data_IF_064145916690
#
_entry.id   IF_064145916690
#
_cell.length_a   1.000
_cell.length_b   1.000
_cell.length_c   1.000
_cell.angle_alpha   90.00
_cell.angle_beta   90.00
_cell.angle_gamma   90.00
#
_symmetry.space_group_name_H-M   'P 1'
#
loop_
_entity.id
_entity.type
_entity.pdbx_description
1 polymer ?
#
# COMPACT_ATOMS: atom_id res chain seq x y z
N UNK A 1 22.66 5.86 -6.66
CA UNK A 1 22.77 4.73 -6.90
C UNK A 1 21.93 4.10 -6.45
N UNK A 2 21.09 2.73 -7.17
CA UNK A 2 19.72 2.05 -7.48
C UNK A 2 20.05 1.30 -6.11
N UNK A 3 19.18 0.88 -4.86
CA UNK A 3 19.06 -0.01 -3.96
C UNK A 3 19.00 -1.23 -4.88
N UNK A 4 20.42 -2.05 -4.57
CA UNK A 4 20.66 -3.38 -5.60
C UNK A 4 19.19 -3.78 -4.68
N UNK A 5 19.01 -4.60 -5.61
CA UNK A 5 17.84 -6.24 -5.22
C UNK A 5 16.50 -5.37 -4.73
N UNK A 6 15.65 -4.42 -5.10
CA UNK A 6 14.42 -4.26 -4.67
C UNK A 6 13.31 -4.85 -5.46
N UNK A 7 12.78 -5.14 -5.17
CA UNK A 7 11.38 -6.09 -5.69
C UNK A 7 10.10 -4.96 -5.79
N UNK A 8 8.76 -4.69 -6.47
CA UNK A 8 7.82 -4.34 -5.47
C UNK A 8 6.61 -5.07 -5.71
N UNK A 9 5.72 -5.30 -4.69
CA UNK A 9 4.57 -6.21 -5.13
C UNK A 9 3.21 -5.29 -4.53
N UNK A 10 2.49 -5.26 -5.65
CA UNK A 10 0.89 -3.99 -5.19
C UNK A 10 -0.05 -5.23 -5.23
N UNK A 11 -0.47 -4.79 -4.13
CA UNK A 11 -1.43 -5.43 -3.35
C UNK A 11 -2.62 -4.93 -4.07
N UNK A 12 -3.79 -5.67 -5.31
CA UNK A 12 -4.88 -5.90 -6.24
C UNK A 12 -5.48 -6.62 -5.99
N UNK A 13 -5.53 -7.37 -5.10
CA UNK A 13 -7.16 -8.71 -4.77
C UNK A 13 -8.33 -8.37 -3.78
N UNK A 14 -8.15 -6.83 -3.03
CA UNK A 14 -9.27 -6.14 -2.77
C UNK A 14 -10.52 -5.82 -3.69
N UNK A 15 -11.84 -6.38 -3.11
CA UNK A 15 -13.20 -6.88 -4.07
C UNK A 15 -13.65 -5.14 -4.02
N UNK A 16 -13.25 -3.84 -3.15
CA UNK A 16 -13.68 -3.19 -2.85
C UNK A 16 -15.10 -2.80 -3.16
N UNK A 17 -15.92 -4.13 -2.07
CA UNK A 17 -17.21 -3.96 -1.60
C UNK A 17 -17.58 -2.69 -1.35
N UNK A 18 -17.13 -1.76 -0.73
CA UNK A 18 -17.51 -0.87 0.00
C UNK A 18 -17.87 0.47 -1.29
N UNK A 19 -16.88 1.19 -2.17
CA UNK A 19 -17.02 1.33 -3.47
C UNK A 19 -17.80 1.11 -4.10
N UNK A 20 -18.33 -0.18 -4.82
CA UNK A 20 -18.88 -0.37 -5.81
C UNK A 20 -20.63 -0.35 -4.99
N UNK A 21 -21.05 -0.53 -3.93
CA UNK A 21 -21.83 -0.07 -3.11
C UNK A 21 -22.28 1.33 -3.26
N UNK A 22 -21.20 1.63 -3.13
CA UNK A 22 -21.41 3.43 -3.00
C UNK A 22 -21.45 3.96 -4.28
N UNK A 23 -20.47 3.78 -4.80
CA UNK A 23 -21.03 3.53 -6.02
C UNK A 23 -22.43 3.25 -7.06
N UNK A 24 -22.87 2.68 -7.13
CA UNK A 24 -24.59 1.83 -6.87
C UNK A 24 -25.57 2.84 -6.58
N UNK A 25 -25.05 3.32 -5.04
CA UNK A 25 -25.98 4.19 -4.43
C UNK A 25 -26.04 5.34 -5.20
N UNK A 26 -24.94 5.69 -5.94
CA UNK A 26 -24.86 7.04 -6.56
C UNK A 26 -25.98 7.77 -6.95
N UNK A 27 -27.27 7.95 -6.90
CA UNK A 27 -28.63 8.90 -7.44
C UNK A 27 -27.29 9.75 -8.46
N UNK A 28 -26.44 10.33 -8.84
CA UNK A 28 -25.91 12.09 -9.49
C UNK A 28 -25.46 11.03 -10.67
N UNK A 29 -25.12 9.82 -11.10
CA UNK A 29 -25.09 8.88 -11.71
C UNK A 29 -23.25 9.67 -12.37
N UNK A 30 -22.70 10.38 -11.84
CA UNK A 30 -21.66 10.89 -11.97
C UNK A 30 -20.84 9.88 -11.99
N UNK A 31 -20.69 9.36 -11.28
CA UNK A 31 -19.34 8.18 -11.30
C UNK A 31 -19.73 6.44 -11.89
N UNK A 32 -20.78 6.10 -12.56
CA UNK A 32 -21.75 5.16 -12.89
C UNK A 32 -19.75 4.35 -14.10
N UNK A 33 -19.57 5.13 -14.38
CA UNK A 33 -18.45 4.59 -15.52
C UNK A 33 -17.44 3.93 -14.62
N UNK A 34 -17.75 4.11 -13.18
CA UNK A 34 -16.25 3.57 -12.13
C UNK A 34 -16.71 1.65 -11.61
N UNK A 35 -18.52 1.52 -11.71
CA UNK A 35 -18.76 0.28 -11.53
C UNK A 35 -18.22 -0.58 -11.94
N UNK A 36 -17.54 -1.69 -11.54
CA UNK A 36 -17.00 -2.86 -11.56
C UNK A 36 -15.14 -2.49 -11.99
N UNK A 37 -14.79 -1.32 -11.78
CA UNK A 37 -13.53 -1.12 -11.70
C UNK A 37 -12.47 -1.52 -10.47
N UNK A 38 -11.88 -2.18 -10.68
CA UNK A 38 -11.28 -2.78 -9.44
C UNK A 38 -10.33 -1.28 -9.10
N UNK A 39 -9.99 -1.21 -7.18
CA UNK A 39 -10.32 0.03 -6.80
C UNK A 39 -8.39 0.81 -6.88
N UNK A 40 -7.78 -0.17 -6.90
CA UNK A 40 -6.37 0.14 -7.41
C UNK A 40 -6.44 0.79 -8.89
N UNK A 41 -7.34 0.13 -9.76
CA UNK A 41 -6.75 0.47 -11.35
C UNK A 41 -7.98 2.21 -12.12
N UNK A 42 -8.46 2.51 -10.63
CA UNK A 42 -9.25 3.74 -10.48
C UNK A 42 -8.52 5.06 -11.07
N UNK A 43 -9.08 5.67 -12.55
CA UNK A 43 -8.44 6.60 -13.05
C UNK A 43 -7.93 7.92 -11.86
N UNK A 44 -7.10 8.54 -11.69
CA UNK A 44 -6.61 9.84 -10.62
C UNK A 44 -5.66 10.64 -10.99
N UNK A 45 -6.21 12.15 -11.02
CA UNK A 45 -5.45 12.82 -11.28
C UNK A 45 -5.28 12.81 -13.26
N UNK A 46 -3.55 13.20 -13.33
CA UNK A 46 -3.29 12.96 -14.53
C UNK A 46 -3.23 11.38 -15.56
N UNK A 47 -2.89 10.42 -14.42
CA UNK A 47 -2.94 8.82 -14.42
C UNK A 47 -4.38 7.92 -15.13
N UNK A 48 -3.78 6.98 -15.51
CA UNK A 48 -4.90 5.98 -15.63
C UNK A 48 -5.39 4.83 -14.61
N UNK A 49 -4.67 5.18 -13.65
CA UNK A 49 -4.75 4.40 -12.12
C UNK A 49 -4.00 4.52 -11.35
N UNK A 50 -4.67 4.81 -10.31
CA UNK A 50 -4.17 4.89 -9.02
C UNK A 50 -2.74 4.56 -8.97
N UNK A 51 -2.44 3.10 -9.10
CA UNK A 51 -1.21 2.29 -9.11
C UNK A 51 -0.32 3.02 -9.94
N UNK A 52 -0.86 3.26 -11.20
CA UNK A 52 0.42 3.81 -12.45
C UNK A 52 0.54 5.34 -11.30
N UNK A 53 0.46 6.03 -10.73
CA UNK A 53 1.48 7.13 -9.89
C UNK A 53 2.50 6.14 -8.79
N UNK A 54 1.94 5.24 -8.33
CA UNK A 54 3.46 4.49 -8.28
C UNK A 54 4.64 4.04 -9.05
N UNK A 55 3.65 3.67 -10.01
CA UNK A 55 5.00 3.03 -11.47
C UNK A 55 5.82 4.64 -11.81
N UNK A 56 5.33 5.75 -11.91
CA UNK A 56 5.99 6.77 -12.24
C UNK A 56 7.07 7.14 -11.18
N UNK A 57 6.58 7.16 -9.40
CA UNK A 57 7.48 7.13 -8.70
C UNK A 57 8.84 6.22 -8.70
N UNK A 58 8.15 5.19 -8.64
CA UNK A 58 9.25 4.35 -8.63
C UNK A 58 10.25 4.22 -9.87
N UNK A 59 9.72 4.41 -11.19
CA UNK A 59 11.00 5.00 -12.17
C UNK A 59 11.81 6.02 -11.78
N UNK A 60 10.99 7.44 -11.92
CA UNK A 60 12.23 8.32 -11.37
C UNK A 60 12.82 7.59 -10.17
N UNK A 61 12.90 7.25 -9.52
CA UNK A 61 13.84 6.60 -8.63
C UNK A 61 14.63 4.79 -9.13
N UNK A 62 14.73 5.20 -10.29
CA UNK A 62 15.65 4.02 -10.97
C UNK A 62 15.16 2.75 -10.72
N UNK A 63 13.82 2.23 -10.32
CA UNK A 63 13.23 0.93 -10.19
C UNK A 63 12.25 1.10 -11.81
N UNK A 64 12.89 -0.16 -12.12
CA UNK A 64 11.90 -0.17 -13.70
C UNK A 64 10.74 -0.89 -13.37
N UNK A 65 9.50 -0.75 -14.56
CA UNK A 65 8.61 -1.54 -14.40
C UNK A 65 9.19 -3.17 -14.37
N UNK A 66 9.69 -3.79 -15.09
CA UNK A 66 9.75 -5.04 -14.97
C UNK A 66 10.23 -5.67 -13.70
N UNK A 67 10.42 -4.69 -12.50
CA UNK A 67 10.77 -4.59 -10.92
C UNK A 67 9.41 -4.97 -10.58
N UNK A 68 8.19 -4.66 -10.81
CA UNK A 68 6.68 -4.53 -10.24
C UNK A 68 5.71 -5.23 -10.74
N UNK A 69 5.83 -6.01 -9.49
CA UNK A 69 4.59 -7.22 -9.94
C UNK A 69 3.51 -6.66 -8.98
N UNK A 70 2.31 -7.78 -9.53
CA UNK A 70 0.74 -7.60 -8.59
C UNK A 70 0.51 -8.87 -8.77
N UNK A 71 -0.39 -9.00 -7.32
CA UNK A 71 -0.87 -10.24 -7.02
C UNK A 71 -2.50 -9.26 -6.86
N UNK A 72 -3.01 -10.24 -8.02
CA UNK A 72 -4.74 -9.74 -7.66
C UNK A 72 -5.80 -11.34 -7.67
N UNK A 73 -6.81 -10.76 -7.46
CA UNK A 73 -8.30 -11.83 -7.57
C UNK A 73 -8.66 -12.06 -9.22
N UNK A 74 -9.02 -13.37 -9.11
CA UNK A 74 -9.76 -13.98 -10.61
C UNK A 74 -10.52 -13.18 -10.99
N UNK A 75 -11.32 -12.62 -10.45
CA UNK A 75 -12.35 -11.25 -10.91
C UNK A 75 -11.75 -10.15 -11.67
N UNK A 76 -10.40 -9.82 -11.17
CA UNK A 76 -10.13 -8.70 -11.47
C UNK A 76 -8.69 -8.66 -12.53
N UNK A 77 -7.92 -10.28 -12.52
CA UNK A 77 -7.00 -10.18 -13.31
C UNK A 77 -6.85 -9.68 -14.78
N UNK A 78 -7.67 -10.17 -15.88
CA UNK A 78 -7.60 -9.41 -16.99
C UNK A 78 -7.76 -7.92 -16.71
N UNK A 79 -7.92 -7.07 -16.21
CA UNK A 79 -8.55 -5.62 -15.72
C UNK A 79 -6.80 -5.08 -15.83
N UNK A 80 -6.01 -5.69 -14.77
CA UNK A 80 -4.68 -5.91 -14.48
C UNK A 80 -3.89 -6.17 -15.81
N UNK A 81 -3.85 -7.46 -16.38
CA UNK A 81 -3.20 -7.72 -17.33
C UNK A 81 -3.16 -6.76 -18.62
N UNK A 82 -4.54 -5.76 -18.54
CA UNK A 82 -4.56 -4.69 -19.80
C UNK A 82 -4.43 -3.65 -19.14
N UNK A 83 -4.11 -3.06 -17.88
CA UNK A 83 -3.48 -2.31 -16.93
C UNK A 83 -1.48 -2.30 -16.98
N UNK A 84 -1.18 -3.50 -17.29
CA UNK A 84 0.08 -4.22 -17.30
C UNK A 84 0.51 -3.50 -18.52
N UNK A 85 -0.05 -4.15 -19.84
CA UNK A 85 0.12 -3.51 -21.17
C UNK A 85 0.20 -2.52 -21.33
N UNK A 86 -0.69 -1.41 -21.03
CA UNK A 86 -0.58 0.39 -21.78
C UNK A 86 0.48 0.69 -20.78
N UNK A 87 1.19 0.08 -19.21
CA UNK A 87 2.23 0.88 -18.86
C UNK A 87 3.53 0.00 -18.51
N UNK A 88 3.57 -0.59 -19.35
CA UNK A 88 5.01 -2.16 -20.05
C UNK A 88 5.17 -2.58 -18.85
N UNK A 89 4.26 -2.90 -17.60
CA UNK A 89 4.49 -4.08 -16.48
C UNK A 89 4.47 -5.35 -17.56
N UNK A 90 5.63 -6.51 -17.27
CA UNK A 90 5.23 -7.65 -17.95
C UNK A 90 4.27 -8.79 -17.11
N UNK A 91 3.72 -9.06 -18.75
CA UNK A 91 2.14 -9.58 -18.21
C UNK A 91 2.39 -10.75 -17.21
N UNK A 92 3.87 -11.44 -17.24
CA UNK A 92 4.18 -12.84 -16.10
C UNK A 92 4.08 -11.79 -14.93
N UNK A 93 4.37 -10.73 -14.38
CA UNK A 93 4.48 -9.88 -13.48
C UNK A 93 2.79 -9.62 -12.79
N UNK A 94 2.19 -10.46 -13.25
CA UNK A 94 1.07 -10.19 -12.80
C UNK A 94 0.29 -11.92 -12.53
N UNK A 95 -0.28 -11.69 -11.46
CA UNK A 95 -0.78 -13.02 -11.06
C UNK A 95 -2.08 -12.90 -10.04
N UNK A 96 -2.78 -13.90 -10.47
CA UNK A 96 -4.25 -14.07 -9.65
C UNK A 96 -4.08 -15.38 -8.19
N UNK A 97 -4.67 -15.00 -7.45
CA UNK A 97 -5.10 -15.87 -5.78
C UNK A 97 -5.88 -16.99 -6.24
N UNK A 98 -6.88 -16.63 -7.34
CA UNK A 98 -7.29 -17.58 -7.81
C UNK A 98 -8.71 -17.60 -7.45
N UNK A 99 -9.34 -16.26 -5.96
CA UNK A 99 -9.97 -16.00 -5.85
C UNK A 99 -11.70 -15.59 -6.57
N UNK A 100 -12.64 -15.41 -6.84
CA UNK A 100 -13.14 -15.03 -7.59
C UNK A 100 -14.86 -14.23 -6.80
N UNK A 101 -14.76 -14.13 -5.62
CA UNK A 101 -15.79 -13.44 -4.75
C UNK A 101 -15.10 -13.04 -3.41
N UNK A 102 -15.48 -12.49 -2.63
CA UNK A 102 -15.26 -11.31 -1.47
C UNK A 102 -15.44 -12.43 -0.39
N UNK A 103 -16.46 -13.43 -0.59
CA UNK A 103 -16.70 -14.26 0.33
C UNK A 103 -15.85 -15.63 0.43
N UNK A 104 -14.78 -15.94 -0.56
CA UNK A 104 -13.86 -16.95 -0.46
C UNK A 104 -12.35 -15.97 -0.90
N UNK A 105 -12.14 -14.60 -0.33
CA UNK A 105 -10.80 -14.13 -0.49
C UNK A 105 -9.86 -14.79 0.33
N UNK A 106 -8.63 -15.49 -0.09
CA UNK A 106 -7.32 -15.41 0.90
C UNK A 106 -6.90 -14.67 2.18
N UNK A 107 -7.22 -13.13 1.71
CA UNK A 107 -7.00 -12.35 2.61
C UNK A 107 -5.81 -11.79 2.37
N UNK A 108 -5.07 -10.29 3.29
CA UNK A 108 -4.41 -9.47 2.49
C UNK A 108 -2.72 -10.08 3.16
N UNK A 109 -2.50 -11.14 3.97
CA UNK A 109 -1.51 -11.40 4.25
C UNK A 109 -0.95 -12.79 3.02
N UNK A 110 -1.95 -13.84 3.07
CA UNK A 110 -1.77 -14.78 2.24
C UNK A 110 -1.68 -14.12 1.23
N UNK A 111 -2.22 -12.90 0.68
CA UNK A 111 -2.05 -12.23 -0.78
C UNK A 111 -0.61 -12.37 -0.97
N UNK A 112 0.07 -11.76 0.18
CA UNK A 112 1.59 -11.45 -0.31
C UNK A 112 2.44 -12.54 -0.18
N UNK A 113 2.24 -13.52 0.75
CA UNK A 113 3.23 -14.97 0.73
C UNK A 113 2.71 -15.58 -0.77
N UNK A 114 1.66 -15.52 -1.53
CA UNK A 114 1.44 -16.02 -2.82
C UNK A 114 2.05 -15.13 -3.44
N UNK A 115 2.21 -13.63 -3.61
CA UNK A 115 2.95 -13.11 -4.55
C UNK A 115 4.35 -13.20 -4.68
N UNK A 116 4.96 -13.69 -3.31
CA UNK A 116 6.30 -13.77 -3.26
C UNK A 116 6.73 -15.17 -3.59
N UNK A 117 5.89 -16.18 -3.47
CA UNK A 117 6.20 -17.18 -3.91
C UNK A 117 5.90 -17.24 -5.61
N UNK A 118 5.10 -16.63 -6.38
CA UNK A 118 4.76 -16.81 -7.36
C UNK A 118 5.47 -16.26 -8.44
N UNK A 119 6.33 -15.18 -7.97
CA UNK A 119 7.49 -14.61 -8.62
C UNK A 119 8.78 -14.70 -8.26
N UNK A 120 8.55 -15.69 -7.23
CA UNK A 120 10.34 -16.36 -6.71
C UNK A 120 10.69 -14.58 -6.07
N UNK A 121 10.52 -13.78 -5.11
CA UNK A 121 10.89 -12.90 -4.48
C UNK A 121 11.83 -12.94 -3.24
N UNK A 122 11.83 -13.93 -2.95
CA UNK A 122 12.57 -14.61 -1.62
C UNK A 122 13.95 -14.39 -1.60
N UNK A 123 14.31 -14.13 -2.87
CA UNK A 123 16.46 -13.17 -3.34
C UNK A 123 16.24 -11.86 -2.91
N UNK A 124 14.99 -11.25 -2.88
CA UNK A 124 15.11 -9.57 -2.99
C UNK A 124 14.44 -9.03 -1.50
N UNK A 125 15.00 -7.98 -2.10
CA UNK A 125 13.95 -7.06 -0.40
C UNK A 125 12.72 -6.53 -1.64
N UNK A 126 11.42 -6.99 -0.81
CA UNK A 126 10.55 -6.41 -1.41
C UNK A 126 9.62 -5.33 -0.64
N UNK A 127 9.01 -4.18 -1.57
CA UNK A 127 8.68 -3.02 -1.30
C UNK A 127 7.10 -3.86 -1.50
N UNK A 128 6.10 -3.52 -0.40
CA UNK A 128 4.60 -4.12 -0.41
C UNK A 128 3.93 -2.95 -0.54
N UNK A 129 2.93 -2.63 -1.39
CA UNK A 129 2.20 -1.45 -1.59
C UNK A 129 0.52 -1.58 -1.66
N UNK A 130 0.19 -0.93 -0.79
CA UNK A 130 -1.42 -1.37 -0.87
C UNK A 130 -1.85 -0.32 -2.16
N UNK A 131 -2.59 -1.72 -3.19
CA UNK A 131 -3.13 -0.82 -4.22
C UNK A 131 -3.93 0.42 -4.40
N UNK A 132 -4.20 0.75 -2.99
CA UNK A 132 -5.69 2.01 -2.58
C UNK A 132 -4.95 3.05 -2.24
N UNK A 133 -3.78 3.04 -1.99
CA UNK A 133 -2.88 3.90 -0.91
C UNK A 133 -2.43 4.81 -2.17
N UNK A 134 -2.01 6.09 -1.94
CA UNK A 134 -1.16 6.54 -2.08
C UNK A 134 -0.51 8.04 -0.83
N UNK A 135 0.27 8.17 -1.28
CA UNK A 135 1.00 9.48 -0.47
C UNK A 135 1.14 10.72 -0.67
N UNK A 136 1.06 11.49 -0.05
CA UNK A 136 1.14 13.02 -0.10
C UNK A 136 2.34 13.50 -0.52
N UNK A 137 1.82 14.60 -1.59
CA UNK A 137 3.29 15.43 -2.69
C UNK A 137 4.45 15.03 -2.26
N UNK A 138 4.45 15.36 -0.95
CA UNK A 138 5.74 15.71 -0.37
C UNK A 138 6.96 14.50 0.19
N UNK A 139 5.96 13.26 -0.20
CA UNK A 139 6.72 11.75 0.09
C UNK A 139 8.11 11.83 -1.00
N UNK A 140 9.35 11.49 -0.58
CA UNK A 140 10.30 11.32 -1.29
C UNK A 140 11.07 9.67 -1.10
N UNK A 141 10.95 9.19 -2.04
CA UNK A 141 11.10 7.66 -2.66
C UNK A 141 13.04 7.57 -2.28
N UNK A 142 13.32 8.34 -2.81
CA UNK A 142 14.68 8.25 -2.52
C UNK A 142 15.21 8.59 -0.92
N UNK A 143 15.09 9.74 -0.71
CA UNK A 143 15.14 9.36 1.12
C UNK A 143 14.66 8.01 1.64
N UNK A 144 13.88 7.88 1.41
CA UNK A 144 12.79 6.44 1.80
C UNK A 144 13.76 5.22 1.71
N UNK A 145 14.40 5.02 0.31
CA UNK A 145 14.99 3.87 -0.12
C UNK A 145 16.87 4.08 0.60
N UNK A 146 17.14 5.54 0.81
CA UNK A 146 18.77 5.98 1.02
C UNK A 146 18.15 5.17 2.82
N UNK A 147 17.05 6.07 3.44
CA UNK A 147 16.87 5.25 5.23
C UNK A 147 17.18 3.74 5.05
N UNK A 148 16.63 2.86 4.23
CA UNK A 148 16.71 1.74 4.31
C UNK A 148 18.23 1.34 3.93
N UNK A 149 19.23 1.18 3.29
CA UNK A 149 20.50 1.44 2.85
C UNK A 149 21.05 1.57 3.96
N UNK A 150 20.99 2.71 4.80
CA UNK A 150 21.35 2.74 6.64
C UNK A 150 21.68 1.63 7.54
N UNK A 151 20.53 0.95 7.15
CA UNK A 151 20.02 0.00 8.13
C UNK A 151 20.68 -1.90 7.63
N UNK A 152 21.49 -2.40 8.21
CA UNK A 152 22.06 -3.55 7.67
C UNK A 152 21.04 -4.37 7.85
N UNK A 153 19.89 -4.69 8.61
CA UNK A 153 19.67 -5.91 9.18
C UNK A 153 17.66 -5.50 9.76
N UNK A 154 17.40 -4.82 8.74
CA UNK A 154 15.72 -4.05 9.21
C UNK A 154 14.81 -4.04 8.10
N UNK A 155 13.48 -4.49 8.19
CA UNK A 155 12.46 -4.02 7.56
C UNK A 155 12.33 -2.09 7.89
N UNK A 156 11.69 -1.39 6.72
CA UNK A 156 11.37 -0.11 6.29
C UNK A 156 9.71 0.30 6.85
N UNK A 157 9.07 0.03 6.96
CA UNK A 157 7.73 0.97 6.98
C UNK A 157 7.67 2.77 7.38
N UNK A 158 6.41 2.88 6.84
CA UNK A 158 6.04 4.02 6.46
C UNK A 158 5.33 4.63 8.06
N UNK A 159 5.24 5.91 8.49
CA UNK A 159 4.32 6.57 9.31
C UNK A 159 3.87 7.51 9.56
N UNK A 160 2.49 8.12 9.99
CA UNK A 160 2.19 9.27 9.80
C UNK A 160 1.17 9.33 11.01
N UNK A 161 1.39 10.54 11.74
CA UNK A 161 0.28 11.02 12.73
C UNK A 161 -0.73 10.95 12.68
N UNK A 162 -1.97 10.58 13.62
CA UNK A 162 -3.73 10.65 13.87
C UNK A 162 -3.73 11.08 14.70
N UNK A 163 -4.92 12.12 14.42
CA UNK A 163 -5.67 12.62 15.76
C UNK A 163 -6.24 11.28 16.30
N UNK A 164 -6.67 11.49 17.67
CA UNK A 164 -7.43 10.54 18.55
C UNK A 164 -8.06 10.36 18.20
N UNK A 165 -9.19 10.81 17.41
CA UNK A 165 -10.82 10.48 16.86
C UNK A 165 -10.42 9.69 16.04
N UNK A 166 -9.26 9.26 15.49
CA UNK A 166 -9.12 8.38 13.95
C UNK A 166 -8.13 6.61 14.82
N UNK A 167 -8.08 6.70 15.84
CA UNK A 167 -6.43 5.44 16.25
C UNK A 167 -7.43 4.45 16.22
N UNK A 168 -8.92 4.30 16.78
CA UNK A 168 -9.80 3.22 16.84
C UNK A 168 -10.07 2.82 15.05
N UNK A 169 -9.74 3.48 13.99
CA UNK A 169 -10.23 2.84 12.79
C UNK A 169 -8.25 2.14 11.92
N UNK A 170 -7.49 2.37 12.87
CA UNK A 170 -6.04 2.04 12.41
C UNK A 170 -5.12 1.27 12.87
N UNK A 171 -4.44 0.32 12.75
CA UNK A 171 -3.28 -0.03 13.59
C UNK A 171 -2.27 0.64 13.73
N UNK A 172 -1.73 1.11 15.04
CA UNK A 172 -1.14 1.98 15.36
C UNK A 172 0.02 1.24 16.09
N UNK A 173 1.25 2.14 15.69
CA UNK A 173 2.54 1.61 15.86
C UNK A 173 3.35 2.18 17.25
N UNK A 174 4.18 1.43 17.91
CA UNK A 174 5.15 2.62 18.94
C UNK A 174 6.17 1.86 18.44
N UNK A 175 6.94 3.64 19.24
CA UNK A 175 8.35 3.10 18.58
C UNK A 175 9.10 3.61 19.52
N UNK A 176 10.31 3.42 19.89
CA UNK A 176 11.55 3.72 20.83
C UNK A 176 12.12 5.30 20.18
N UNK A 177 13.09 5.57 21.12
CA UNK A 177 14.06 7.21 20.10
C UNK A 177 14.36 7.26 19.31
N UNK A 178 14.85 5.37 18.48
CA UNK A 178 15.47 5.36 17.89
C UNK A 178 15.00 5.19 16.14
N UNK A 179 13.79 5.22 16.61
CA UNK A 179 12.68 4.91 15.09
C UNK A 179 12.47 3.39 14.98
N UNK A 180 12.71 2.45 16.31
CA UNK A 180 12.59 1.14 16.03
C UNK A 180 11.41 0.75 16.23
N UNK A 181 10.62 0.45 15.68
CA UNK A 181 8.92 -0.30 16.35
C UNK A 181 8.79 -1.38 17.27
N UNK A 182 9.14 -1.17 18.57
CA UNK A 182 8.32 -1.59 20.06
C UNK A 182 7.46 -1.96 20.25
N UNK A 183 5.95 -2.43 19.29
CA UNK A 183 4.41 -2.56 19.65
C UNK A 183 4.17 -1.95 18.64
N UNK A 184 2.64 -3.06 18.28
CA UNK A 184 2.11 -2.56 17.23
C UNK A 184 0.42 -2.80 17.89
N UNK A 185 -0.35 -1.86 17.95
CA UNK A 185 -1.96 -2.20 18.39
C UNK A 185 -3.05 -1.92 17.31
N UNK A 186 -3.70 -2.83 17.25
CA UNK A 186 -4.93 -2.53 15.71
C UNK A 186 -6.34 -2.22 16.33
N UNK A 187 -6.71 -0.84 15.51
CA UNK A 187 -7.66 -0.25 16.12
C UNK A 187 -7.96 0.29 17.46
N UNK A 188 -7.14 0.19 18.18
CA UNK A 188 -6.88 0.68 19.52
C UNK A 188 -7.98 1.77 20.02
N UNK A 189 -8.84 1.70 20.98
CA UNK A 189 -9.17 2.85 21.99
C UNK A 189 -8.20 3.93 22.24
N UNK A 190 -8.49 5.23 21.98
CA UNK A 190 -7.31 6.69 22.72
C UNK A 190 -6.83 6.23 24.18
N UNK A 191 -7.28 5.38 24.63
CA UNK A 191 -6.89 5.39 26.13
C UNK A 191 -5.75 3.91 26.18
N UNK A 192 -5.94 3.53 25.48
CA UNK A 192 -4.98 1.89 25.23
C UNK A 192 -3.53 2.43 24.47
N UNK A 193 -2.57 3.29 24.18
CA UNK A 193 -1.53 3.26 23.47
C UNK A 193 -1.55 5.21 23.69
N UNK A 194 -0.11 5.90 24.12
CA UNK A 194 -0.05 7.37 23.84
C UNK A 194 0.43 7.30 22.52
N UNK A 195 0.96 6.24 21.12
CA UNK A 195 1.64 6.68 20.42
C UNK A 195 -0.07 6.84 19.36
N UNK A 196 0.52 8.09 18.04
CA UNK A 196 -0.67 8.19 17.11
C UNK A 196 0.17 7.85 16.04
N UNK A 197 1.49 6.92 15.44
CA UNK A 197 1.81 6.85 14.57
C UNK A 197 0.85 5.61 13.73
N UNK A 198 -0.17 5.88 12.87
CA UNK A 198 -0.87 4.82 11.95
C UNK A 198 0.48 4.45 10.92
N UNK A 199 0.28 2.85 10.49
CA UNK A 199 1.42 2.47 9.60
C UNK A 199 0.50 1.97 8.28
N UNK A 200 0.25 2.76 7.16
CA UNK A 200 -0.36 2.55 5.46
C UNK A 200 0.41 1.09 5.01
N UNK A 201 -0.30 0.87 4.02
CA UNK A 201 0.25 -0.76 4.11
C UNK A 201 1.40 -0.10 2.57
N UNK A 202 2.51 0.00 3.23
CA UNK A 202 3.91 0.19 2.49
C UNK A 202 4.96 0.24 3.20
N UNK A 203 5.41 -1.46 2.99
CA UNK A 203 6.55 -1.74 3.86
C UNK A 203 7.42 -2.64 2.68
N UNK A 204 8.89 -2.05 2.57
CA UNK A 204 10.01 -2.65 2.39
C UNK A 204 10.18 -3.50 3.41
N UNK A 205 10.32 -4.98 3.28
CA UNK A 205 10.35 -6.12 3.60
C UNK A 205 11.94 -6.32 3.63
N UNK A 206 12.61 -6.62 4.40
CA UNK A 206 14.41 -7.75 4.30
C UNK A 206 14.01 -8.58 3.55
N UNK A 207 15.24 -9.18 3.10
CA UNK A 207 15.03 -10.44 2.03
C UNK A 207 14.60 -11.77 3.29
N UNK A 208 15.24 -11.64 4.38
CA UNK A 208 15.92 -12.63 5.63
C UNK A 208 14.28 -12.61 6.28
N UNK A 209 13.44 -11.54 6.41
CA UNK A 209 12.21 -11.21 6.97
C UNK A 209 11.02 -12.33 6.33
N UNK A 210 11.24 -12.63 4.84
CA UNK A 210 10.57 -12.69 3.85
C UNK A 210 9.64 -14.23 4.54
N UNK A 211 10.59 -15.22 4.82
CA UNK A 211 10.17 -17.00 5.58
C UNK A 211 9.33 -16.60 6.48
N UNK A 212 9.14 -15.54 7.45
CA UNK A 212 8.43 -14.91 8.43
C UNK A 212 7.00 -15.17 8.05
N UNK A 213 6.64 -14.65 6.91
CA UNK A 213 5.13 -14.55 6.26
C UNK A 213 4.71 -16.04 6.32
N UNK A 214 5.19 -17.05 5.81
CA UNK A 214 4.96 -18.35 5.89
C UNK A 214 4.81 -19.11 7.45
N UNK A 215 5.39 -18.56 8.31
CA UNK A 215 5.54 -18.82 10.07
C UNK A 215 4.03 -18.16 10.64
N UNK A 216 4.38 -17.00 10.11
CA UNK A 216 2.80 -16.23 10.55
C UNK A 216 1.38 -17.37 10.43
N UNK A 217 1.89 -17.78 9.08
CA UNK A 217 0.27 -18.19 8.54
C UNK A 217 -0.17 -19.90 9.11
N UNK A 218 1.22 -20.60 9.27
CA UNK A 218 1.28 -21.92 9.79
C UNK A 218 1.02 -21.52 11.40
N UNK A 219 1.62 -20.31 11.70
CA UNK A 219 0.76 -20.25 13.35
C UNK A 219 -0.82 -19.81 13.71
N UNK A 220 -1.18 -19.53 12.81
CA UNK A 220 -3.06 -18.73 12.65
C UNK A 220 -2.93 -20.13 12.04
N UNK A 221 -2.71 -20.91 11.25
CA UNK A 221 -3.53 -22.41 11.16
C UNK A 221 -3.52 -23.28 12.14
N UNK A 222 -2.23 -23.74 12.96
CA UNK A 222 -2.09 -24.25 14.33
C UNK A 222 -3.09 -23.70 15.51
N UNK A 223 -3.60 -22.43 15.44
CA UNK A 223 -4.44 -22.19 16.55
C UNK A 223 -5.66 -21.79 16.05
N UNK A 224 -6.05 -22.76 14.91
CA UNK A 224 -7.71 -22.32 14.47
C UNK A 224 -8.00 -21.18 13.87
N UNK A 225 -7.11 -20.32 13.57
CA UNK A 225 -7.23 -18.82 13.29
C UNK A 225 -8.56 -18.68 12.70
N UNK A 226 -9.51 -17.04 12.36
CA UNK A 226 -10.34 -16.64 11.57
C UNK A 226 -9.40 -15.92 10.43
N UNK A 227 -10.26 -15.81 8.99
CA UNK A 227 -9.75 -15.02 8.14
C UNK A 227 -9.53 -13.32 8.80
N UNK A 228 -10.01 -13.01 9.65
CA UNK A 228 -9.82 -11.50 10.66
C UNK A 228 -8.39 -11.95 10.95
N UNK A 229 -7.85 -12.87 11.26
CA UNK A 229 -6.47 -12.62 11.66
C UNK A 229 -5.44 -12.62 10.84
N UNK A 230 -5.54 -12.61 9.96
CA UNK A 230 -4.50 -12.21 8.47
C UNK A 230 -5.04 -11.76 7.44
N UNK A 231 -6.37 -11.48 7.20
CA UNK A 231 -7.18 -10.68 6.58
C UNK A 231 -6.70 -8.66 6.39
N UNK A 232 -5.62 -8.66 7.51
CA UNK A 232 -5.15 -7.20 7.28
C UNK A 232 -3.47 -7.08 7.63
N UNK A 233 -2.98 -6.45 6.37
CA UNK A 233 -1.34 -6.64 6.84
C UNK A 233 -0.90 -6.18 7.64
N UNK A 234 -1.31 -5.68 8.47
CA UNK A 234 -0.52 -5.08 9.86
C UNK A 234 -0.30 -5.86 10.93
N UNK A 235 -1.43 -7.18 10.39
CA UNK A 235 -1.48 -8.20 11.35
C UNK A 235 -0.18 -8.68 11.36
N UNK A 236 0.51 -8.77 10.07
CA UNK A 236 1.83 -9.63 9.89
C UNK A 236 3.02 -8.46 10.37
N UNK A 237 3.07 -7.27 10.76
CA UNK A 237 3.37 -6.34 11.40
C UNK A 237 3.98 -6.71 12.60
N UNK A 238 2.96 -6.93 13.38
CA UNK A 238 2.44 -7.39 14.77
C UNK A 238 3.29 -8.48 15.20
N UNK A 239 2.77 -9.48 13.93
CA UNK A 239 3.64 -10.63 14.22
C UNK A 239 5.43 -10.60 14.42
N UNK A 240 6.09 -9.61 13.13
CA UNK A 240 6.84 -9.28 12.98
C UNK A 240 7.94 -8.59 13.68
N UNK A 241 7.63 -7.43 14.07
CA UNK A 241 8.44 -6.67 14.71
C UNK A 241 8.84 -7.48 16.55
N UNK A 242 8.19 -7.95 16.65
CA UNK A 242 9.50 -8.89 18.16
C UNK A 242 10.21 -10.08 17.62
N UNK A 243 10.19 -10.30 16.52
CA UNK A 243 11.48 -11.43 15.19
C UNK A 243 12.22 -11.06 14.67
N UNK A 244 12.05 -9.69 14.03
CA UNK A 244 12.81 -9.02 13.24
C UNK A 244 12.55 -7.24 13.44
N UNK A 245 13.74 -7.04 13.09
CA UNK A 245 13.84 -5.51 13.51
C UNK A 245 12.86 -4.70 12.30
N UNK A 246 12.34 -4.09 12.67
CA UNK A 246 11.60 -2.73 11.39
C UNK A 246 11.75 -1.25 12.21
N UNK A 247 12.04 -0.43 11.50
CA UNK A 247 12.35 0.97 11.50
C UNK A 247 11.91 1.45 10.47
N UNK A 248 11.13 2.67 10.91
CA UNK A 248 10.03 3.28 10.88
C UNK A 248 10.65 4.79 9.54
N UNK A 249 9.85 5.30 8.24
CA UNK A 249 10.37 6.59 7.77
C UNK A 249 8.94 7.27 8.00
N UNK A 250 8.89 8.47 8.47
CA UNK A 250 7.80 9.39 8.93
C UNK A 250 7.39 9.95 7.11
N UNK A 251 6.04 10.30 7.44
CA UNK A 251 5.22 10.57 5.69
C UNK A 251 4.23 11.96 6.85
N UNK A 252 3.75 12.47 5.88
CA UNK A 252 2.91 13.48 6.51
C UNK A 252 1.76 13.17 6.01
N UNK A 253 1.32 11.94 5.61
CA UNK A 253 0.28 11.22 5.75
C UNK A 253 -0.08 10.68 4.63
N UNK A 254 -1.09 10.07 4.08
CA UNK A 254 -1.70 9.11 2.82
C UNK A 254 -2.77 9.82 2.74
N UNK A 255 -3.58 9.39 0.81
CA UNK A 255 -4.92 9.47 0.90
C UNK A 255 -5.20 7.55 0.56
N UNK A 256 -6.17 7.41 0.80
CA UNK A 256 -6.81 6.09 1.37
C UNK A 256 -8.25 6.05 0.39
N UNK A 257 -8.18 5.30 -0.55
CA UNK A 257 -8.88 5.37 -0.94
C UNK A 257 -10.28 3.76 -1.48
N UNK A 258 -10.74 3.68 0.34
CA UNK A 258 -12.06 2.96 0.35
C UNK A 258 -13.12 3.41 0.03
N UNK A 259 -13.89 4.04 -0.55
CA UNK A 259 -14.98 4.07 -1.17
C UNK A 259 -15.32 5.56 -1.68
N UNK A 260 -16.73 6.00 -2.29
CA UNK A 260 -16.85 6.85 -2.78
C UNK A 260 -16.26 8.57 -2.80
N UNK A 261 -17.02 8.46 -1.60
CA UNK A 261 -16.25 9.59 -0.67
C UNK A 261 -14.99 10.02 -0.21
N UNK A 262 -13.96 9.02 -0.31
CA UNK A 262 -12.45 9.18 -0.24
C UNK A 262 -11.95 8.88 -2.03
N UNK A 263 -12.28 8.50 -2.43
CA UNK A 263 -12.66 8.52 -4.02
C UNK A 263 -12.45 10.23 -4.56
N UNK A 264 -13.68 10.62 -3.90
CA UNK A 264 -13.91 12.03 -4.51
C UNK A 264 -12.94 12.95 -3.70
N UNK A 265 -12.42 13.35 -2.55
CA UNK A 265 -11.60 13.50 -1.88
C UNK A 265 -10.24 13.71 -2.71
N UNK A 266 -10.03 12.59 -3.11
CA UNK A 266 -8.77 12.48 -3.73
C UNK A 266 -8.83 12.94 -4.69
N UNK A 267 -9.60 13.27 -5.89
CA UNK A 267 -10.25 14.00 -7.13
C UNK A 267 -9.14 15.27 -6.75
N UNK A 268 -10.34 15.59 -5.71
CA UNK A 268 -10.23 17.14 -5.21
C UNK A 268 -8.57 17.39 -5.10
N UNK A 269 -7.99 16.74 -3.87
CA UNK A 269 -6.59 16.89 -3.96
C UNK A 269 -5.54 17.05 -5.28
N UNK A 270 -5.79 16.27 -6.48
CA UNK A 270 -5.23 15.67 -7.73
C UNK A 270 -5.09 17.33 -8.06
N UNK A 271 -6.93 17.93 -8.20
CA UNK A 271 -6.99 18.80 -9.02
C UNK A 271 -6.31 20.32 -8.42
N UNK A 272 -6.44 20.18 -7.41
CA UNK A 272 -5.50 21.15 -6.73
C UNK A 272 -4.02 21.05 -7.01
N UNK A 273 -3.59 20.10 -6.88
CA UNK A 273 -2.10 20.30 -7.28
C UNK A 273 -2.03 20.32 -8.73
N UNK A 274 -2.56 20.38 -9.34
CA UNK A 274 -2.73 20.53 -11.06
C UNK A 274 -2.84 22.45 -11.27
N UNK A 275 -3.65 22.80 -10.46
CA UNK A 275 -3.97 24.45 -10.39
C UNK A 275 -2.93 24.48 -9.92
N UNK A 276 -2.17 24.84 -8.44
CA UNK A 276 -1.05 25.00 -8.53
C UNK A 276 0.45 24.92 -8.95
N UNK A 277 0.45 23.91 -9.43
CA UNK A 277 1.37 23.96 -10.81
C UNK A 277 1.49 24.55 -11.94
N UNK A 278 -0.19 25.00 -12.26
CA UNK A 278 -0.24 25.88 -13.32
C UNK A 278 -0.91 27.52 -13.13
N UNK A 279 -0.36 28.16 -12.02
CA UNK A 279 -0.30 28.91 -11.46
C UNK A 279 0.69 29.79 -11.75
N UNK A 280 0.89 31.15 -12.87
CA UNK A 280 2.30 31.59 -13.19
C UNK A 280 3.37 32.20 -11.24
N UNK A 281 4.16 31.86 -11.61
CA UNK A 281 5.35 32.50 -10.59
C UNK A 281 4.83 34.01 -10.23
N UNK A 282 3.78 34.54 -9.46
CA UNK A 282 3.82 36.19 -8.84
C UNK A 282 5.23 36.58 -8.90
N UNK A 283 5.54 37.32 -9.90
CA UNK A 283 6.41 38.57 -10.09
C UNK A 283 5.85 39.53 -8.62
N UNK A 284 6.61 39.32 -7.89
CA UNK A 284 6.34 40.67 -7.21
C UNK A 284 7.11 41.82 -7.59
N UNK A 285 6.08 42.98 -8.11
CA UNK A 285 7.00 43.93 -8.60
C UNK A 285 8.24 44.56 -7.41
N UNK A 286 9.20 44.69 -7.89
CA UNK A 286 10.33 45.14 -7.71
C UNK A 286 9.86 46.59 -7.04
N UNK A 287 10.68 47.48 -5.69
CA UNK A 287 9.97 48.72 -5.33
C UNK A 287 11.00 49.56 -5.85
#
# INVERSE_FOLDING_TARGET
MAVENVKVLIMGAGYGTRLQRDLLADKTGKYRHLVGVPKALLPLGAQDALITHWLHLLAKNGIPSSSVHVITNAACYDAFVEWAKRNNVPGDNIASDGTTSNETRLGAVPDILEGVKRFNLNGDHVLVIGGDTLFLHDFDLAEFLADFRKKERACLVTTYEVPNETVHKVGIMEINKEGTVTGFVEKPQPSETSSRLACPCFYLFHQQSLNLLQDFLNDCHARNAGLSDYDATGKFLAYLWPRFPIQTHTISGRIDVGGLESYVDAVHYFDRQQLSIAAPPFHRPRP
#
